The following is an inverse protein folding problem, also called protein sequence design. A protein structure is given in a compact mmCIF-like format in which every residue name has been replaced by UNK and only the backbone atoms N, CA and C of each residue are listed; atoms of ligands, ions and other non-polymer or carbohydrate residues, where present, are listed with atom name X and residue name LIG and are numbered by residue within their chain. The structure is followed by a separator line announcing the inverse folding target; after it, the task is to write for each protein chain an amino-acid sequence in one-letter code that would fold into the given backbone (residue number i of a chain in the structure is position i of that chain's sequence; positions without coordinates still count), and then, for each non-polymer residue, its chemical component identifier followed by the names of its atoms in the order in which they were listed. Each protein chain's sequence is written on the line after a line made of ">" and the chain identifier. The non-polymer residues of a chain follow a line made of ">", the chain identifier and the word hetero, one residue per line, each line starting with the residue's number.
data_IF_674264090162
#
_entry.id   IF_674264090162
#
_cell.length_a   1.000
_cell.length_b   1.000
_cell.length_c   1.000
_cell.angle_alpha   90.00
_cell.angle_beta   90.00
_cell.angle_gamma   90.00
#
_symmetry.space_group_name_H-M   'P 1'
#
loop_
_entity.id
_entity.type
_entity.pdbx_description
1 polymer ?
#
# COMPACT_ATOMS: atom_id res chain seq x y z
N UNK A 1 28.06 39.08 -39.80
CA UNK A 1 26.69 39.90 -38.50
C UNK A 1 25.33 39.48 -39.15
N UNK A 2 24.32 38.61 -38.29
CA UNK A 2 23.37 38.06 -38.17
C UNK A 2 23.06 36.51 -39.23
N UNK A 3 22.72 35.67 -38.27
CA UNK A 3 22.25 34.84 -39.29
C UNK A 3 21.36 33.92 -37.99
N UNK A 4 19.77 33.38 -38.51
CA UNK A 4 19.01 33.31 -37.76
C UNK A 4 18.62 32.94 -36.28
N UNK A 5 17.95 34.09 -35.42
CA UNK A 5 16.55 33.70 -35.63
C UNK A 5 16.05 32.51 -34.65
N UNK A 6 15.47 32.71 -33.47
CA UNK A 6 14.67 31.63 -33.17
C UNK A 6 14.75 30.23 -33.36
N UNK A 7 16.08 29.70 -32.34
CA UNK A 7 15.61 28.20 -31.78
C UNK A 7 14.30 28.61 -30.83
N UNK A 8 13.47 28.04 -31.41
CA UNK A 8 12.21 27.79 -30.37
C UNK A 8 12.31 26.92 -29.15
N UNK A 9 12.64 27.09 -28.35
CA UNK A 9 12.42 25.93 -26.90
C UNK A 9 11.17 25.81 -26.99
N UNK A 10 10.87 24.80 -27.67
CA UNK A 10 10.28 23.64 -26.95
C UNK A 10 9.71 23.52 -26.02
N UNK A 11 8.50 24.14 -25.60
CA UNK A 11 8.06 24.60 -24.45
C UNK A 11 7.48 22.99 -23.56
N UNK A 12 8.46 21.70 -24.45
CA UNK A 12 7.79 20.63 -23.45
C UNK A 12 9.27 20.04 -22.98
N UNK A 13 10.07 21.22 -22.72
CA UNK A 13 11.73 20.79 -22.20
C UNK A 13 11.93 21.19 -20.50
N UNK A 14 10.63 21.24 -19.62
CA UNK A 14 10.64 21.02 -18.26
C UNK A 14 10.05 19.28 -18.48
N UNK A 15 10.56 18.55 -18.79
CA UNK A 15 10.33 17.06 -18.19
C UNK A 15 9.54 16.92 -16.99
N UNK A 16 8.72 17.62 -16.45
CA UNK A 16 7.92 17.23 -14.90
C UNK A 16 8.44 16.18 -14.37
N UNK A 17 9.59 15.77 -14.18
CA UNK A 17 9.54 14.50 -13.19
C UNK A 17 8.53 14.28 -12.29
N UNK A 18 7.70 12.74 -12.28
CA UNK A 18 7.17 12.55 -11.27
C UNK A 18 7.36 12.63 -10.18
N UNK A 19 6.83 13.47 -9.63
CA UNK A 19 7.27 13.84 -7.86
C UNK A 19 6.30 12.71 -7.13
N UNK A 20 6.43 11.62 -6.96
CA UNK A 20 5.40 10.51 -5.96
C UNK A 20 5.91 11.00 -4.69
N UNK A 21 5.13 11.44 -3.47
CA UNK A 21 5.59 11.96 -2.29
C UNK A 21 5.02 10.62 -1.49
N UNK A 22 3.94 10.33 -1.93
CA UNK A 22 3.41 9.33 -1.24
C UNK A 22 2.99 7.70 -2.10
N UNK A 23 3.15 6.20 -1.45
CA UNK A 23 3.06 5.38 -2.05
C UNK A 23 2.16 4.32 -1.42
N UNK A 24 0.65 3.90 -2.13
CA UNK A 24 0.01 2.99 -0.96
C UNK A 24 0.05 1.77 -1.62
N UNK A 25 0.77 0.95 -0.70
CA UNK A 25 1.09 -0.57 -1.03
C UNK A 25 -0.23 -1.39 -0.58
N UNK A 26 -1.30 -1.88 -1.09
CA UNK A 26 -2.21 -2.96 -0.48
C UNK A 26 -1.52 -4.27 -0.36
N UNK A 27 -1.77 -5.30 0.69
CA UNK A 27 -1.92 -6.22 0.74
C UNK A 27 -2.58 -7.30 1.11
N UNK A 28 -3.15 -8.43 0.47
CA UNK A 28 -4.08 -9.25 1.49
C UNK A 28 -3.21 -10.65 1.81
N UNK A 29 -1.64 -10.18 2.00
CA UNK A 29 -0.85 -11.15 2.53
C UNK A 29 -0.69 -12.13 1.64
N UNK A 30 -0.64 -12.34 0.61
CA UNK A 30 -0.45 -13.49 -0.16
C UNK A 30 1.19 -13.05 -0.77
N UNK A 31 1.56 -14.18 -1.49
CA UNK A 31 2.83 -14.67 -2.01
C UNK A 31 3.08 -13.24 -3.03
N UNK A 32 2.26 -12.76 -3.70
CA UNK A 32 1.93 -12.03 -4.97
C UNK A 32 2.12 -10.25 -3.98
N UNK A 33 1.50 -10.08 -3.34
CA UNK A 33 1.23 -8.72 -2.30
C UNK A 33 2.77 -8.89 -1.54
N UNK A 34 3.26 -9.84 -1.47
CA UNK A 34 4.56 -9.61 -0.85
C UNK A 34 5.63 -9.21 -1.64
N UNK A 35 5.83 -10.26 -2.95
CA UNK A 35 6.55 -9.27 -3.95
C UNK A 35 6.09 -7.64 -4.59
N UNK A 36 5.26 -7.75 -4.54
CA UNK A 36 5.33 -6.16 -4.68
C UNK A 36 5.18 -5.12 -3.78
N UNK A 37 5.27 -5.90 -2.13
CA UNK A 37 5.87 -4.64 -1.18
C UNK A 37 7.20 -5.19 -1.22
N UNK A 38 7.89 -5.50 -1.35
CA UNK A 38 9.50 -5.98 -1.90
C UNK A 38 9.89 -4.82 -2.72
N UNK A 39 9.30 -4.52 -3.72
CA UNK A 39 9.23 -4.04 -4.94
C UNK A 39 8.96 -2.34 -4.69
N UNK A 40 7.74 -1.95 -3.40
CA UNK A 40 7.24 -0.74 -3.14
C UNK A 40 8.27 -0.08 -2.55
N UNK A 41 9.08 -0.54 -1.47
CA UNK A 41 9.89 -0.27 -0.82
C UNK A 41 11.34 0.37 -1.63
N UNK A 42 12.01 0.18 -2.55
CA UNK A 42 12.96 0.69 -3.19
C UNK A 42 12.78 1.88 -4.55
N UNK A 43 11.09 1.34 -5.05
CA UNK A 43 10.63 2.52 -5.52
C UNK A 43 10.50 3.81 -4.31
N UNK A 44 10.12 3.77 -3.26
CA UNK A 44 9.89 4.66 -2.37
C UNK A 44 11.05 5.43 -2.11
N UNK A 45 11.79 4.34 -1.63
CA UNK A 45 12.93 5.08 -1.97
C UNK A 45 13.56 6.08 -2.45
N UNK A 46 13.60 5.71 -4.48
CA UNK A 46 14.17 6.30 -5.61
C UNK A 46 13.34 7.38 -5.43
N UNK A 47 12.07 7.70 -5.03
CA UNK A 47 11.38 8.67 -5.19
C UNK A 47 11.46 9.89 -3.52
N UNK A 48 11.86 9.25 -3.18
CA UNK A 48 11.71 9.99 -1.60
C UNK A 48 10.60 10.04 -0.78
N UNK A 49 9.45 8.98 -1.33
CA UNK A 49 8.72 9.07 -0.74
C UNK A 49 7.91 8.27 0.48
N UNK A 50 6.86 8.80 0.87
CA UNK A 50 6.79 7.66 2.42
C UNK A 50 5.38 6.68 1.77
N UNK A 51 5.68 5.42 2.04
CA UNK A 51 5.06 4.44 1.51
C UNK A 51 3.85 3.93 2.92
N UNK A 52 2.83 4.13 2.45
CA UNK A 52 1.63 3.25 3.60
C UNK A 52 1.52 1.77 2.81
N UNK A 53 1.45 0.86 3.63
CA UNK A 53 1.02 -0.64 3.85
C UNK A 53 -0.17 -0.96 4.09
N UNK A 54 -0.97 -0.99 3.16
CA UNK A 54 -2.56 -0.98 3.76
C UNK A 54 -3.59 -2.50 3.99
N UNK A 55 -3.40 -3.41 4.75
CA UNK A 55 -5.03 -4.44 4.47
C UNK A 55 -6.14 -3.81 5.11
N UNK A 56 -6.93 -4.49 4.43
CA UNK A 56 -8.24 -4.32 5.03
C UNK A 56 -9.09 -5.53 5.37
N UNK A 57 -9.33 -5.49 6.67
CA UNK A 57 -10.26 -6.40 7.59
C UNK A 57 -11.11 -6.71 6.72
N UNK A 58 -11.86 -7.55 6.64
CA UNK A 58 -13.44 -7.78 5.57
C UNK A 58 -14.21 -7.85 6.78
N UNK A 59 -15.76 -7.00 6.69
CA UNK A 59 -16.75 -7.16 6.89
C UNK A 59 -17.32 -7.91 6.63
N UNK A 60 -18.15 -9.08 7.81
CA UNK A 60 -18.56 -10.39 7.86
C UNK A 60 -20.56 -9.92 7.47
N UNK A 61 -21.08 -10.38 6.62
CA UNK A 61 -22.10 -10.15 6.24
C UNK A 61 -22.76 -10.48 6.91
N UNK A 62 -24.17 -10.03 7.82
CA UNK A 62 -25.10 -10.37 8.72
C UNK A 62 -25.84 -11.52 8.29
N UNK A 63 -25.42 -12.40 8.52
CA UNK A 63 -26.45 -13.65 8.24
C UNK A 63 -27.35 -13.83 9.37
N UNK A 64 -28.50 -14.17 8.90
CA UNK A 64 -29.55 -14.25 9.97
C UNK A 64 -29.35 -16.00 10.58
N UNK A 65 -29.95 -15.90 11.89
CA UNK A 65 -29.07 -17.58 12.32
C UNK A 65 -29.90 -18.68 11.59
N UNK A 66 -29.50 -19.80 10.78
CA UNK A 66 -30.04 -20.54 10.74
C UNK A 66 -30.44 -21.77 12.07
N UNK A 67 -31.15 -22.69 12.27
CA UNK A 67 -31.19 -23.64 12.99
C UNK A 67 -30.21 -24.45 13.23
N UNK A 68 -29.39 -25.01 11.91
CA UNK A 68 -28.33 -25.41 11.85
C UNK A 68 -26.89 -25.13 11.71
N UNK A 69 -26.76 -23.80 12.18
CA UNK A 69 -25.76 -23.06 11.81
C UNK A 69 -25.54 -22.18 12.91
N UNK A 70 -24.62 -22.17 13.50
CA UNK A 70 -24.27 -21.44 14.20
C UNK A 70 -22.78 -20.49 14.37
N UNK A 71 -22.78 -19.61 13.81
CA UNK A 71 -21.44 -18.97 13.28
C UNK A 71 -21.01 -17.38 14.59
N UNK A 72 -20.22 -17.65 14.92
CA UNK A 72 -20.06 -17.03 16.33
C UNK A 72 -19.10 -15.69 15.34
N UNK A 73 -20.30 -14.64 14.92
CA UNK A 73 -19.53 -13.22 13.99
C UNK A 73 -18.30 -12.38 14.75
N UNK A 74 -18.85 -12.04 16.09
CA UNK A 74 -17.91 -11.44 17.24
C UNK A 74 -16.41 -11.78 17.25
N UNK A 75 -16.90 -13.25 17.94
CA UNK A 75 -15.44 -14.19 17.45
C UNK A 75 -14.59 -14.51 16.52
N UNK A 76 -15.49 -14.58 15.38
CA UNK A 76 -14.64 -14.55 13.95
C UNK A 76 -13.97 -13.41 13.52
N UNK A 77 -14.55 -12.13 13.75
CA UNK A 77 -14.00 -10.70 13.44
C UNK A 77 -12.73 -10.40 14.00
N UNK A 78 -12.93 -11.06 15.48
CA UNK A 78 -11.85 -10.60 16.82
C UNK A 78 -10.29 -11.58 16.06
N UNK A 79 -10.90 -13.02 15.43
CA UNK A 79 -9.86 -13.66 15.00
C UNK A 79 -9.20 -12.97 13.51
N UNK A 80 -9.70 -12.50 13.05
CA UNK A 80 -8.93 -11.95 11.58
C UNK A 80 -8.61 -10.51 11.95
N UNK A 81 -8.89 -9.72 12.95
CA UNK A 81 -8.31 -8.57 13.09
C UNK A 81 -6.80 -8.80 13.54
N UNK A 82 -6.77 -10.13 14.80
CA UNK A 82 -5.88 -10.57 15.45
C UNK A 82 -4.65 -11.24 14.07
N UNK A 83 -5.21 -11.56 13.49
CA UNK A 83 -4.17 -12.03 12.09
C UNK A 83 -3.82 -11.56 11.15
N UNK A 84 -4.30 -10.32 11.47
CA UNK A 84 -3.93 -9.23 10.11
C UNK A 84 -3.23 -8.30 11.06
N UNK A 85 -3.24 -8.48 12.10
CA UNK A 85 -2.39 -7.40 13.24
C UNK A 85 -0.78 -8.12 12.93
N UNK A 86 -0.67 -9.77 13.71
CA UNK A 86 0.56 -10.67 13.54
C UNK A 86 0.82 -10.35 11.43
N UNK A 87 0.56 -10.22 10.94
CA UNK A 87 0.65 -10.71 9.98
C UNK A 87 1.27 -9.05 9.37
N UNK A 88 0.58 -8.25 9.55
CA UNK A 88 1.57 -6.93 9.02
C UNK A 88 2.43 -6.62 10.21
N UNK A 89 2.54 -7.13 11.26
CA UNK A 89 3.77 -7.20 12.07
C UNK A 89 4.73 -7.56 11.50
N UNK A 90 4.86 -8.69 10.84
CA UNK A 90 5.49 -9.91 10.88
C UNK A 90 5.83 -9.33 9.37
N UNK A 91 5.16 -8.48 8.56
CA UNK A 91 6.03 -7.90 7.00
C UNK A 91 6.50 -6.79 7.26
N UNK A 92 6.29 -6.48 8.02
CA UNK A 92 7.30 -4.75 8.64
C UNK A 92 8.13 -4.81 10.02
N UNK A 93 8.50 -5.88 10.04
CA UNK A 93 8.95 -6.22 11.56
C UNK A 93 11.14 -5.71 10.94
N UNK A 94 11.04 -6.06 10.09
CA UNK A 94 12.32 -6.96 9.59
C UNK A 94 12.81 -5.38 8.69
N UNK A 95 12.25 -4.26 8.15
CA UNK A 95 12.66 -3.19 7.03
C UNK A 95 13.72 -2.27 7.35
N UNK A 96 14.62 -2.47 6.45
CA UNK A 96 15.87 -1.75 6.49
C UNK A 96 15.42 -0.80 5.42
N UNK A 97 14.86 0.68 5.48
CA UNK A 97 14.66 1.45 4.71
C UNK A 97 15.07 2.70 5.13
N UNK A 98 15.39 3.82 4.37
CA UNK A 98 15.50 5.42 4.62
C UNK A 98 13.90 6.39 4.67
N UNK A 99 13.10 5.55 3.98
CA UNK A 99 12.06 6.50 4.16
C UNK A 99 11.15 6.37 5.32
N UNK A 100 9.56 6.94 5.56
CA UNK A 100 9.00 6.51 6.40
C UNK A 100 7.68 5.38 5.70
N UNK A 101 7.68 4.27 6.52
CA UNK A 101 6.66 3.20 6.05
C UNK A 101 5.55 3.70 7.40
N UNK A 102 4.17 3.49 6.82
CA UNK A 102 3.26 3.70 7.64
C UNK A 102 2.50 2.45 7.41
N UNK A 103 2.15 1.50 8.63
CA UNK A 103 1.28 0.03 8.54
C UNK A 103 -0.27 1.04 8.60
N UNK A 104 -1.00 0.25 8.26
CA UNK A 104 -2.37 0.52 8.45
C UNK A 104 -3.51 -0.91 8.35
N UNK A 105 -3.96 -1.21 9.22
CA UNK A 105 -5.09 -1.81 9.10
C UNK A 105 -6.67 -0.98 8.99
N UNK A 106 -7.19 -1.36 7.81
CA UNK A 106 -8.59 -0.73 7.99
C UNK A 106 -9.77 -1.60 8.05
N UNK A 107 -10.74 -1.58 8.06
CA UNK A 107 -12.00 -1.83 8.32
C UNK A 107 -12.78 -1.78 7.07
N UNK A 108 -13.28 -2.74 6.31
CA UNK A 108 -14.42 -2.45 5.40
C UNK A 108 -15.92 -3.42 5.87
#
# INVERSE_FOLDING_TARGET
>A
MRSAADRVRDPVTEERMLQLKRILCPTDFSEAARRAFDLAIPLAEAFGAELYVIHVVPAIPYLEPRPTYHFDVPEYERLLREDAERQMAALVSDLQTRVAVHAILAHG
#
